data_IF_448259183947
#
_entry.id   IF_448259183947
#
_cell.length_a   1.000
_cell.length_b   1.000
_cell.length_c   1.000
_cell.angle_alpha   90.00
_cell.angle_beta   90.00
_cell.angle_gamma   90.00
#
_symmetry.space_group_name_H-M   'P 1'
#
loop_
_entity.id
_entity.type
_entity.pdbx_description
1 polymer ?
#
# COMPACT_ATOMS: atom_id res chain seq x y z
N UNK A 1 -29.56 -16.60 12.55
CA UNK A 1 -29.13 -14.91 12.71
C UNK A 1 -29.92 -14.02 12.02
N UNK A 2 -30.03 -12.58 12.43
CA UNK A 2 -30.79 -11.44 11.89
C UNK A 2 -30.15 -10.93 10.56
N UNK A 3 -31.21 -10.37 9.46
CA UNK A 3 -30.06 -9.93 8.23
C UNK A 3 -29.31 -8.87 8.79
N UNK A 4 -29.51 -7.85 9.80
CA UNK A 4 -28.51 -6.91 10.27
C UNK A 4 -26.91 -7.55 10.65
N UNK A 5 -27.55 -8.49 11.09
CA UNK A 5 -25.92 -9.01 11.19
C UNK A 5 -24.99 -9.74 10.74
N UNK A 6 -25.70 -10.64 9.54
CA UNK A 6 -25.07 -10.78 8.41
C UNK A 6 -24.72 -9.67 7.65
N UNK A 7 -25.44 -8.68 7.29
CA UNK A 7 -24.74 -7.05 6.84
C UNK A 7 -23.44 -6.88 7.58
N UNK A 8 -23.77 -6.30 8.85
CA UNK A 8 -22.25 -6.35 9.58
C UNK A 8 -21.04 -7.32 9.46
N UNK A 9 -21.43 -8.79 9.60
CA UNK A 9 -20.29 -9.72 9.72
C UNK A 9 -19.52 -9.68 8.29
N UNK A 10 -20.63 -9.72 6.86
CA UNK A 10 -20.10 -9.54 5.63
C UNK A 10 -19.29 -8.31 5.43
N UNK A 11 -19.88 -7.34 5.85
CA UNK A 11 -19.08 -6.13 5.65
C UNK A 11 -17.44 -5.68 6.30
N UNK A 12 -17.55 -6.44 7.81
CA UNK A 12 -15.93 -6.31 8.67
C UNK A 12 -15.29 -7.31 8.02
N UNK A 13 -15.75 -8.61 7.35
CA UNK A 13 -14.73 -9.69 6.30
C UNK A 13 -14.37 -9.11 5.07
N UNK A 14 -15.30 -8.37 4.14
CA UNK A 14 -14.34 -7.32 3.36
C UNK A 14 -13.70 -6.28 3.98
N UNK A 15 -13.72 -5.54 4.67
CA UNK A 15 -13.34 -4.43 5.21
C UNK A 15 -11.70 -5.16 5.53
N UNK A 16 -11.67 -6.09 6.10
CA UNK A 16 -10.56 -6.90 6.47
C UNK A 16 -9.60 -7.35 5.49
N UNK A 17 -10.60 -8.16 4.61
CA UNK A 17 -9.42 -8.38 2.99
C UNK A 17 -9.23 -7.33 2.35
N UNK A 18 -10.17 -6.51 2.16
CA UNK A 18 -9.63 -5.40 1.23
C UNK A 18 -8.04 -4.95 2.35
N UNK A 19 -8.25 -4.50 3.31
CA UNK A 19 -7.03 -3.89 4.17
C UNK A 19 -5.53 -4.52 4.15
N UNK A 20 -6.11 -5.98 4.30
CA UNK A 20 -5.02 -6.76 4.71
C UNK A 20 -4.27 -7.22 2.83
N UNK A 21 -5.28 -6.88 1.74
CA UNK A 21 -4.41 -6.91 0.28
C UNK A 21 -3.97 -5.65 0.39
N UNK A 22 -4.76 -4.31 0.64
CA UNK A 22 -3.60 -2.82 0.35
C UNK A 22 -2.19 -3.26 1.25
N UNK A 23 -2.77 -3.45 2.66
CA UNK A 23 -1.37 -3.62 3.23
C UNK A 23 0.25 -5.10 2.45
N UNK A 24 -0.43 -5.47 1.79
CA UNK A 24 0.34 -6.56 0.61
C UNK A 24 1.12 -5.78 0.19
N UNK A 25 0.30 -4.98 -0.76
CA UNK A 25 0.42 -4.17 -1.97
C UNK A 25 1.48 -2.68 -1.42
N UNK A 26 0.91 -2.35 -0.37
CA UNK A 26 1.93 -1.42 0.36
C UNK A 26 3.40 -1.66 1.16
N UNK A 27 3.48 -2.54 2.00
CA UNK A 27 4.86 -3.33 2.34
C UNK A 27 5.50 -4.02 1.19
N UNK A 28 5.01 -4.10 0.17
CA UNK A 28 5.79 -5.01 -0.95
C UNK A 28 6.38 -3.40 -1.75
N UNK A 29 5.98 -2.72 -2.15
CA UNK A 29 6.27 -1.12 -3.33
C UNK A 29 7.11 -0.72 -1.89
N UNK A 30 7.18 -0.38 -0.61
CA UNK A 30 7.94 0.11 0.58
C UNK A 30 9.37 -0.84 0.11
N UNK A 31 9.55 -2.20 0.71
CA UNK A 31 10.42 -3.03 0.37
C UNK A 31 11.07 -2.71 -1.10
N UNK A 32 10.52 -2.90 -2.04
CA UNK A 32 11.22 -2.35 -3.23
C UNK A 32 11.55 -1.55 -3.56
N UNK A 33 10.94 -0.27 -3.14
CA UNK A 33 11.78 1.35 -3.09
C UNK A 33 13.26 1.15 -2.05
N UNK A 34 13.44 0.66 -0.88
CA UNK A 34 14.44 0.14 0.15
C UNK A 34 15.13 -0.56 -0.86
N UNK A 35 15.11 -1.31 -1.56
CA UNK A 35 15.95 -2.27 -2.22
C UNK A 35 16.69 -1.76 -3.63
N UNK A 36 15.69 -1.41 -4.29
CA UNK A 36 15.92 -0.22 -5.33
C UNK A 36 17.33 0.87 -5.43
N UNK A 37 18.58 0.31 -5.99
CA UNK A 37 19.54 1.39 -5.89
C UNK A 37 19.62 2.86 -6.15
N UNK A 38 19.75 4.47 -5.31
CA UNK A 38 19.60 5.47 -5.65
C UNK A 38 19.94 5.66 -7.33
N UNK A 39 21.02 5.13 -7.12
CA UNK A 39 21.50 5.87 -8.92
C UNK A 39 20.44 5.26 -9.96
N UNK A 40 19.96 4.14 -9.94
CA UNK A 40 18.95 3.69 -10.65
C UNK A 40 17.62 4.61 -10.89
N UNK A 41 17.32 5.42 -10.22
CA UNK A 41 16.27 6.01 -10.18
C UNK A 41 16.23 7.20 -11.47
N UNK A 42 17.51 8.27 -11.04
CA UNK A 42 17.94 9.05 -12.13
C UNK A 42 18.34 8.74 -13.15
N UNK A 43 18.88 7.22 -13.40
CA UNK A 43 18.86 6.81 -14.94
C UNK A 43 17.83 6.50 -15.51
N UNK A 44 16.96 6.47 -14.72
CA UNK A 44 15.25 5.83 -15.28
C UNK A 44 14.50 7.25 -15.76
N UNK A 45 15.13 8.43 -14.94
CA UNK A 45 14.58 9.65 -15.38
C UNK A 45 13.45 9.64 -14.66
N UNK A 46 13.18 9.45 -13.48
CA UNK A 46 11.95 9.48 -12.58
C UNK A 46 12.44 10.14 -11.15
N UNK A 47 11.63 10.24 -10.32
CA UNK A 47 11.50 10.85 -9.35
C UNK A 47 12.82 10.88 -8.03
N UNK A 48 13.39 11.36 -7.29
CA UNK A 48 14.40 10.63 -6.87
C UNK A 48 14.08 9.48 -5.54
N UNK A 49 15.04 8.51 -5.37
CA UNK A 49 14.56 7.51 -3.92
C UNK A 49 14.46 7.57 -2.90
N UNK A 50 14.58 9.08 -2.45
CA UNK A 50 13.91 10.21 -1.06
C UNK A 50 12.92 9.90 -1.34
N UNK A 51 12.00 10.54 -2.00
CA UNK A 51 11.03 10.68 -2.56
C UNK A 51 9.93 9.91 -2.73
N UNK A 52 10.62 9.01 -3.70
CA UNK A 52 9.39 7.41 -3.45
C UNK A 52 9.53 6.77 -2.23
N UNK A 53 10.73 6.64 -1.54
CA UNK A 53 10.90 6.31 0.08
C UNK A 53 9.69 6.70 0.58
N UNK A 54 9.71 7.82 1.18
CA UNK A 54 8.65 8.84 1.83
C UNK A 54 7.07 8.19 1.66
N UNK A 55 7.18 8.33 0.02
CA UNK A 55 5.99 7.67 -0.50
C UNK A 55 5.17 6.32 0.02
N UNK A 56 6.47 5.88 -0.16
CA UNK A 56 5.43 4.01 -0.31
C UNK A 56 5.84 3.63 1.12
N UNK A 57 6.81 4.51 2.39
CA UNK A 57 7.03 4.36 3.29
C UNK A 57 5.72 4.95 4.05
N UNK A 58 5.11 5.91 3.86
CA UNK A 58 3.97 6.62 4.29
C UNK A 58 2.89 5.62 4.07
N UNK A 59 2.78 4.90 2.86
CA UNK A 59 1.63 4.00 2.37
C UNK A 59 1.75 2.60 3.16
N UNK A 60 2.68 2.46 3.51
CA UNK A 60 2.70 1.36 3.98
C UNK A 60 2.64 0.95 5.57
N UNK A 61 2.65 2.34 6.27
CA UNK A 61 2.30 2.52 7.24
C UNK A 61 0.69 2.76 7.67
N UNK A 62 0.38 3.51 6.59
CA UNK A 62 -0.80 3.78 6.24
C UNK A 62 -1.73 2.68 6.20
N UNK A 63 -1.60 1.28 4.74
CA UNK A 63 -2.06 0.19 4.70
C UNK A 63 -2.18 -0.81 6.00
N UNK A 64 -0.82 -0.65 7.31
CA UNK A 64 -0.85 -1.52 8.18
C UNK A 64 -1.73 -0.96 9.45
N UNK A 65 -2.18 -0.14 9.56
CA UNK A 65 -2.82 0.92 10.17
C UNK A 65 -4.39 0.44 9.97
N UNK A 66 -4.57 0.62 8.67
CA UNK A 66 -5.66 0.09 8.31
C UNK A 66 -6.30 -1.30 8.47
N UNK A 67 -5.17 -2.16 8.27
CA UNK A 67 -5.70 -3.33 8.93
C UNK A 67 -5.69 -3.55 10.28
N UNK A 68 -5.14 -2.90 10.68
CA UNK A 68 -5.82 -2.75 12.85
C UNK A 68 -7.11 -1.90 12.77
N UNK A 69 -7.31 -0.93 12.22
CA UNK A 69 -8.55 -0.55 12.06
C UNK A 69 -9.79 -1.56 11.57
N UNK A 70 -9.52 -2.68 10.18
CA UNK A 70 -10.70 -2.75 9.99
C UNK A 70 -10.58 -4.29 10.91
N UNK A 71 -9.61 -5.09 11.79
CA UNK A 71 -10.31 -5.77 12.82
C UNK A 71 -10.95 -5.46 14.32
N UNK A 72 -10.48 -4.30 14.72
CA UNK A 72 -11.26 -3.44 15.47
C UNK A 72 -12.66 -3.16 15.11
N UNK A 73 -13.21 -2.93 13.72
CA UNK A 73 -14.57 -2.72 13.94
C UNK A 73 -14.12 -1.08 13.13
N UNK A 74 -13.80 -0.65 13.11
CA UNK A 74 -13.21 0.80 12.67
C UNK A 74 -13.09 0.93 11.34
N UNK A 75 -12.71 -0.04 10.20
CA UNK A 75 -12.45 -0.19 8.97
C UNK A 75 -12.90 1.07 7.66
N UNK A 76 -13.99 1.31 7.84
CA UNK A 76 -14.78 2.31 7.03
C UNK A 76 -13.84 4.00 7.34
N UNK A 77 -13.36 4.23 8.87
CA UNK A 77 -12.70 4.97 8.91
C UNK A 77 -11.72 5.82 8.42
N UNK A 78 -10.69 5.08 7.94
CA UNK A 78 -9.71 5.08 6.92
C UNK A 78 -9.60 4.68 5.80
N UNK A 79 -10.72 4.87 5.13
CA UNK A 79 -11.17 4.20 3.61
C UNK A 79 -10.28 5.41 2.55
N UNK A 80 -10.35 6.86 2.68
CA UNK A 80 -9.54 7.69 1.92
C UNK A 80 -8.24 7.57 2.08
N UNK A 81 -7.45 7.43 2.94
CA UNK A 81 -5.79 7.25 2.94
C UNK A 81 -6.06 6.23 2.80
N UNK A 82 -6.85 4.98 2.81
CA UNK A 82 -6.19 3.51 2.32
C UNK A 82 -6.19 3.27 1.17
N UNK A 83 -7.32 4.10 0.65
CA UNK A 83 -7.43 4.47 -1.18
C UNK A 83 -6.00 5.00 -1.97
N UNK A 84 -5.62 6.39 -0.85
CA UNK A 84 -4.62 7.16 -1.05
C UNK A 84 -3.02 6.72 -1.07
N UNK A 85 -3.03 5.57 0.12
CA UNK A 85 -2.05 4.68 0.21
C UNK A 85 -1.52 3.69 -0.84
N UNK A 86 -3.08 2.91 -1.44
CA UNK A 86 -3.18 1.68 -2.88
C UNK A 86 -3.05 2.49 -3.51
N UNK A 87 -2.84 3.96 -4.28
CA UNK A 87 -2.65 4.35 -4.88
C UNK A 87 -1.34 4.78 -5.17
N UNK A 88 -1.08 5.23 -4.35
CA UNK A 88 0.51 5.44 -4.35
C UNK A 88 0.99 4.13 -4.72
N UNK A 89 0.86 2.96 -3.83
CA UNK A 89 1.36 1.62 -4.07
C UNK A 89 1.77 1.53 -5.15
N UNK A 90 0.52 1.27 -5.84
CA UNK A 90 0.28 0.57 -7.23
C UNK A 90 0.86 1.68 -8.15
N UNK A 91 1.19 3.14 -7.87
CA UNK A 91 1.46 3.59 -9.30
C UNK A 91 3.28 3.32 -9.15
N UNK A 92 4.27 3.40 -7.86
CA UNK A 92 5.21 3.00 -8.03
C UNK A 92 5.26 1.26 -8.36
N UNK A 93 4.50 0.34 -8.16
CA UNK A 93 5.31 -0.91 -8.59
C UNK A 93 4.83 -0.98 -10.13
N UNK A 94 3.79 -0.11 -11.04
CA UNK A 94 3.35 -0.13 -12.09
C UNK A 94 4.14 0.63 -13.01
N UNK A 95 5.16 1.88 -12.72
CA UNK A 95 5.24 2.85 -12.96
C UNK A 95 6.77 2.99 -13.01
N UNK A 96 6.99 2.56 -11.61
CA UNK A 96 8.73 2.92 -11.43
C UNK A 96 9.51 1.82 -11.06
N UNK A 97 8.69 0.80 -10.08
CA UNK A 97 9.88 -0.38 -10.18
C UNK A 97 10.23 -0.93 -11.15
N UNK A 98 9.47 -1.23 -12.63
CA UNK A 98 9.26 -1.82 -13.61
C UNK A 98 11.39 -1.07 -14.05
N UNK A 99 11.12 0.20 -13.93
CA UNK A 99 12.28 0.80 -14.54
C UNK A 99 13.55 0.63 -14.00
N UNK A 100 13.72 0.75 -12.11
CA UNK A 100 14.43 0.98 -11.20
C UNK A 100 14.60 -0.53 -10.87
N UNK A 101 13.92 -1.58 -10.94
CA UNK A 101 14.52 -3.40 -10.46
C UNK A 101 14.99 -4.00 -11.55
N UNK A 102 14.79 -3.48 -12.53
CA UNK A 102 15.57 -4.44 -13.64
C UNK A 102 17.24 -4.62 -13.78
N UNK A 103 17.62 -3.53 -12.93
CA UNK A 103 19.46 -3.54 -13.16
C UNK A 103 19.92 -3.72 -11.70
N UNK A 104 19.92 -5.07 -11.54
CA UNK A 104 20.98 -5.97 -10.61
C UNK A 104 22.02 -6.20 -11.10
N UNK A 105 23.29 -5.77 -10.89
CA UNK A 105 24.45 -5.77 -11.71
C UNK A 105 24.66 -7.40 -11.15
#
# INVERSE_FOLDING_TARGET
>A
MSPILLVIYVTTLIDVLLAVAGAVVGVLAFVRAWMSPANAYDFAGKRPKNTWLALTGGSAAVSLFSVFAAVTGGGNTVLILQLIAAVISCVFLAGVWPSVGRRRF
#
